data_IF_494122822548
#
_entry.id   IF_494122822548
#
_cell.length_a   1.000
_cell.length_b   1.000
_cell.length_c   1.000
_cell.angle_alpha   90.00
_cell.angle_beta   90.00
_cell.angle_gamma   90.00
#
_symmetry.space_group_name_H-M   'P 1'
#
loop_
_entity.id
_entity.type
_entity.pdbx_description
1 polymer ?
#
# COMPACT_ATOMS: atom_id res chain seq x y z
N UNK A 1 -9.51 16.61 12.90
CA UNK A 1 -8.78 15.59 12.25
C UNK A 1 -7.31 16.40 11.42
N UNK A 2 -6.11 15.85 11.34
CA UNK A 2 -5.55 16.18 11.33
C UNK A 2 -5.29 16.08 9.45
N UNK A 3 -4.72 16.84 8.69
CA UNK A 3 -3.90 17.13 7.62
C UNK A 3 -3.45 16.29 7.79
N UNK A 4 -3.06 15.58 6.27
CA UNK A 4 -2.21 14.31 5.57
C UNK A 4 -0.84 14.92 6.15
N UNK A 5 -0.69 16.40 5.65
CA UNK A 5 0.84 16.83 5.37
C UNK A 5 1.36 16.96 6.80
N UNK A 6 0.72 17.04 8.19
CA UNK A 6 0.68 17.24 9.29
C UNK A 6 0.88 15.84 10.05
N UNK A 7 1.07 14.70 9.56
CA UNK A 7 1.38 13.48 9.61
C UNK A 7 3.07 12.82 9.59
N UNK A 8 3.79 12.76 10.79
CA UNK A 8 5.09 12.46 9.90
C UNK A 8 5.10 11.37 9.22
N UNK A 9 6.44 11.25 8.29
CA UNK A 9 6.97 10.47 7.66
C UNK A 9 7.17 10.73 6.31
N UNK A 10 7.31 10.24 5.17
CA UNK A 10 7.55 10.61 4.34
C UNK A 10 6.09 10.20 3.41
N UNK A 11 5.43 10.78 2.49
CA UNK A 11 5.00 10.48 1.31
C UNK A 11 4.82 11.56 -0.10
N UNK A 12 5.24 10.87 -0.91
CA UNK A 12 6.03 11.89 -1.94
C UNK A 12 5.30 11.56 -3.85
N UNK A 13 4.16 10.50 -3.37
CA UNK A 13 3.81 9.86 -4.25
C UNK A 13 2.44 9.81 -4.43
N UNK A 14 2.00 10.99 -4.77
CA UNK A 14 0.34 11.90 -4.86
C UNK A 14 0.02 11.48 -6.16
N UNK A 15 0.71 11.68 -6.78
CA UNK A 15 0.36 11.61 -8.70
C UNK A 15 -0.31 10.61 -8.93
N UNK A 16 0.76 8.98 -8.11
CA UNK A 16 0.25 7.91 -8.37
C UNK A 16 -0.82 7.29 -7.71
N UNK A 17 -1.19 8.33 -6.77
CA UNK A 17 -2.84 7.71 -5.96
C UNK A 17 -3.99 8.71 -6.72
N UNK A 18 -3.30 9.62 -7.24
CA UNK A 18 -4.65 10.50 -8.04
C UNK A 18 -4.68 9.43 -9.44
N UNK A 19 -3.78 8.62 -9.75
CA UNK A 19 -3.54 8.24 -11.39
C UNK A 19 -4.71 6.77 -10.73
N UNK A 20 -4.08 6.00 -9.46
CA UNK A 20 -4.99 4.79 -9.36
C UNK A 20 -6.12 5.18 -9.02
N UNK A 21 -6.37 6.53 -7.68
CA UNK A 21 -7.70 6.41 -7.85
C UNK A 21 -8.99 6.79 -9.08
N UNK A 22 -8.25 7.85 -9.57
CA UNK A 22 -8.95 7.83 -11.11
C UNK A 22 -9.18 6.87 -12.06
N UNK A 23 -9.09 5.16 -11.51
CA UNK A 23 -9.14 4.21 -12.39
C UNK A 23 -10.10 3.56 -11.41
N UNK A 24 -10.55 3.82 -10.09
CA UNK A 24 -11.19 2.98 -9.35
C UNK A 24 -13.01 3.21 -9.84
N UNK A 25 -13.60 2.82 -10.08
CA UNK A 25 -15.28 2.79 -10.18
C UNK A 25 -15.49 3.18 -9.05
N UNK A 26 -17.26 3.31 -9.18
CA UNK A 26 -17.55 4.12 -7.92
C UNK A 26 -18.30 2.74 -7.12
N UNK A 27 -18.34 2.43 -6.31
CA UNK A 27 -18.32 1.14 -5.31
C UNK A 27 -17.31 -0.04 -5.47
N UNK A 28 -15.91 0.45 -5.87
CA UNK A 28 -14.94 -0.41 -5.74
C UNK A 28 -13.94 -0.80 -4.67
N UNK A 29 -12.84 -0.99 -4.89
CA UNK A 29 -12.47 -1.76 -3.76
C UNK A 29 -10.66 -1.24 -3.99
N UNK A 30 -10.08 -0.45 -3.17
CA UNK A 30 -8.69 0.00 -3.05
C UNK A 30 -8.11 -0.38 -1.53
N UNK A 31 -7.25 -0.97 -1.70
CA UNK A 31 -6.45 -1.93 -0.68
C UNK A 31 -5.20 -1.29 -0.73
N UNK A 32 -4.43 -0.87 0.26
CA UNK A 32 -3.03 -0.47 0.80
C UNK A 32 -2.85 -1.35 1.70
N UNK A 33 -1.47 -1.93 1.21
CA UNK A 33 -0.53 -2.80 2.45
C UNK A 33 0.72 -1.47 2.66
N UNK A 34 0.81 -1.69 4.19
CA UNK A 34 1.60 -1.08 4.49
C UNK A 34 1.48 0.61 4.24
N UNK A 35 0.90 1.05 6.03
CA UNK A 35 0.04 2.09 6.19
C UNK A 35 1.11 3.19 7.22
N UNK A 36 1.95 2.23 8.39
CA UNK A 36 2.65 3.20 9.17
C UNK A 36 1.81 4.03 9.85
N UNK A 37 1.99 5.41 9.94
CA UNK A 37 1.31 6.29 10.45
C UNK A 37 0.27 6.78 9.95
N UNK A 38 0.11 6.65 8.71
CA UNK A 38 -1.20 7.09 8.08
C UNK A 38 -1.26 8.09 7.34
N UNK A 39 0.08 8.80 6.92
CA UNK A 39 0.08 9.76 5.76
C UNK A 39 -0.56 9.36 4.44
N UNK A 40 -0.05 8.42 3.82
CA UNK A 40 -0.98 8.01 2.62
C UNK A 40 -2.21 7.52 2.88
N UNK A 41 -2.44 6.80 3.68
CA UNK A 41 -3.24 6.66 3.54
C UNK A 41 -4.41 7.56 4.03
N UNK A 42 -4.10 8.52 5.02
CA UNK A 42 -4.97 9.70 5.23
C UNK A 42 -5.60 10.80 3.71
N UNK A 43 -4.56 10.56 2.89
CA UNK A 43 -4.25 11.32 1.50
C UNK A 43 -5.13 10.28 1.12
N UNK A 44 -5.38 8.92 0.31
CA UNK A 44 -6.24 8.04 0.00
C UNK A 44 -7.58 7.82 0.37
N UNK A 45 -7.60 7.91 2.38
CA UNK A 45 -9.30 8.41 2.53
C UNK A 45 -9.26 9.85 1.72
N UNK A 46 -8.87 10.79 2.26
CA UNK A 46 -9.72 12.46 2.08
C UNK A 46 -9.80 12.48 0.00
N UNK A 47 -9.16 11.69 -0.74
CA UNK A 47 -9.51 11.54 -2.24
C UNK A 47 -10.66 10.96 -2.55
N UNK A 48 -10.08 9.11 -2.19
CA UNK A 48 -11.18 8.43 -2.29
C UNK A 48 -13.08 8.74 -1.59
N UNK A 49 -13.28 9.92 -0.24
CA UNK A 49 -14.26 9.99 -0.25
C UNK A 49 -15.14 8.67 0.21
N UNK A 50 -16.30 9.19 0.22
CA UNK A 50 -17.33 7.84 0.43
C UNK A 50 -17.69 7.02 -1.10
N UNK A 51 -17.15 7.38 -1.60
CA UNK A 51 -16.86 6.76 -3.31
C UNK A 51 -16.79 5.05 -3.51
N UNK A 52 -15.55 4.69 -2.66
CA UNK A 52 -15.15 3.57 -2.80
C UNK A 52 -14.73 2.80 -1.28
N UNK A 53 -14.20 1.34 -1.37
CA UNK A 53 -14.31 0.78 -0.10
C UNK A 53 -12.51 1.10 0.09
N UNK A 54 -11.98 1.61 1.03
CA UNK A 54 -10.35 1.64 1.53
C UNK A 54 -10.12 1.04 2.11
N UNK A 55 -9.37 -0.67 2.07
CA UNK A 55 -8.57 -1.42 3.04
C UNK A 55 -7.56 -1.08 2.98
N UNK A 56 -7.04 -0.89 4.49
CA UNK A 56 -5.69 -0.86 5.21
C UNK A 56 -4.87 -1.89 5.94
N UNK A 57 -4.06 -2.53 5.12
CA UNK A 57 -3.45 -3.47 5.90
C UNK A 57 -1.87 -3.46 6.32
N UNK A 58 -2.16 -3.82 7.63
CA UNK A 58 -0.25 -3.41 8.31
C UNK A 58 0.14 -4.46 9.81
N UNK A 59 1.01 -4.42 10.16
CA UNK A 59 1.26 -5.07 11.10
C UNK A 59 1.07 -4.45 12.60
N UNK A 60 1.58 -2.92 11.92
CA UNK A 60 1.84 -1.86 12.63
C UNK A 60 2.97 -2.32 14.20
N UNK A 61 4.07 -2.82 13.37
CA UNK A 61 4.72 -3.62 14.05
C UNK A 61 6.61 -2.73 13.62
N UNK A 62 6.29 -2.63 12.89
CA UNK A 62 7.76 -1.81 11.65
C UNK A 62 8.21 -3.16 10.88
N UNK A 63 9.08 -2.62 10.16
CA UNK A 63 9.45 -3.62 9.32
C UNK A 63 10.98 -4.55 9.37
N UNK A 64 11.62 -5.15 9.32
CA UNK A 64 12.69 -5.87 10.06
C UNK A 64 14.14 -5.72 9.01
N UNK A 65 13.77 -5.01 7.99
CA UNK A 65 14.95 -4.45 7.25
C UNK A 65 15.36 -3.16 8.06
N UNK A 66 14.19 -2.34 8.93
CA UNK A 66 14.21 -1.08 9.65
C UNK A 66 14.90 -1.49 11.02
N UNK A 67 15.39 -2.46 11.15
CA UNK A 67 15.92 -2.57 12.25
C UNK A 67 16.31 -1.44 13.88
N UNK A 68 16.82 -0.48 13.17
CA UNK A 68 17.29 0.55 13.69
C UNK A 68 16.38 1.55 13.91
N UNK A 69 15.39 1.95 13.40
CA UNK A 69 14.55 3.08 13.23
C UNK A 69 13.04 2.79 13.36
N UNK A 70 12.06 2.29 12.54
CA UNK A 70 10.53 1.76 12.42
C UNK A 70 10.57 0.94 13.65
N UNK A 71 11.44 -0.35 13.31
CA UNK A 71 10.90 -1.07 14.51
C UNK A 71 10.93 -0.76 16.32
N UNK A 72 12.13 -0.53 16.64
CA UNK A 72 12.69 0.30 17.54
C UNK A 72 11.37 1.45 18.06
N UNK A 73 10.83 2.16 16.90
CA UNK A 73 9.99 3.11 16.94
C UNK A 73 8.94 2.66 17.67
N UNK A 74 8.06 1.35 17.17
CA UNK A 74 7.39 0.38 17.17
C UNK A 74 6.71 -0.10 18.40
N UNK A 75 8.57 -0.50 18.72
CA UNK A 75 8.40 -1.08 20.41
C UNK A 75 8.32 -0.32 21.60
N UNK A 76 8.66 1.11 21.14
CA UNK A 76 8.26 1.87 22.40
C UNK A 76 6.78 2.67 22.46
N UNK A 77 6.34 2.50 21.35
CA UNK A 77 4.89 2.91 21.13
C UNK A 77 3.61 2.49 20.56
N UNK A 78 2.33 2.50 20.76
CA UNK A 78 1.31 1.65 19.92
C UNK A 78 1.43 2.70 18.92
N UNK A 79 2.24 2.03 17.75
CA UNK A 79 1.80 2.53 16.36
C UNK A 79 0.10 2.48 15.78
N UNK A 80 -0.58 1.58 16.50
CA UNK A 80 -1.57 1.67 15.49
C UNK A 80 -2.60 2.59 15.93
N UNK A 81 -2.54 2.51 17.40
CA UNK A 81 -3.30 3.83 18.30
C UNK A 81 -3.10 4.94 17.63
N UNK A 82 -1.65 5.36 17.46
CA UNK A 82 -1.01 6.56 16.68
C UNK A 82 -1.68 6.92 15.42
N UNK A 83 -1.80 5.99 14.45
CA UNK A 83 -2.21 5.71 13.42
C UNK A 83 -3.62 6.01 13.79
N UNK A 84 -4.92 5.17 14.38
CA UNK A 84 -6.03 5.80 14.42
C UNK A 84 -6.04 7.07 14.85
N UNK A 85 -5.47 7.54 15.88
CA UNK A 85 -5.19 9.04 15.78
C UNK A 85 -5.67 9.58 15.16
N UNK A 86 -4.22 9.58 13.80
CA UNK A 86 -3.85 10.63 12.90
C UNK A 86 -5.07 10.19 11.80
N UNK A 87 -5.48 8.82 11.72
CA UNK A 87 -7.06 8.54 10.43
C UNK A 87 -8.03 9.86 11.08
N UNK A 88 -8.37 9.27 12.45
CA UNK A 88 -9.51 10.30 12.82
C UNK A 88 -10.77 9.92 12.35
N UNK A 89 -12.11 10.93 11.97
CA UNK A 89 -12.98 10.39 11.51
C UNK A 89 -12.92 9.83 9.80
N UNK A 90 -11.86 9.87 9.29
CA UNK A 90 -11.61 8.95 8.26
C UNK A 90 -12.39 7.95 8.26
N UNK A 91 -13.17 7.15 6.17
CA UNK A 91 -14.15 6.40 6.73
C UNK A 91 -12.81 5.10 6.30
N UNK A 92 -12.21 4.50 6.56
CA UNK A 92 -11.46 3.35 6.03
C UNK A 92 -11.81 1.58 6.66
N UNK A 93 -11.28 0.57 6.43
CA UNK A 93 -11.39 -0.70 7.33
C UNK A 93 -9.85 -1.21 7.26
N UNK A 94 -9.68 -0.70 8.87
CA UNK A 94 -7.94 -1.57 9.04
C UNK A 94 -7.86 -3.01 9.19
N UNK A 95 -6.78 -3.74 8.53
CA UNK A 95 -6.59 -5.28 8.81
C UNK A 95 -5.76 -5.05 9.58
N UNK A 96 -5.38 -5.28 10.92
CA UNK A 96 -4.24 -5.53 11.81
C UNK A 96 -3.85 -6.76 11.54
N UNK A 97 -2.59 -6.92 10.48
CA UNK A 97 -2.37 -8.70 10.67
C UNK A 97 -1.25 -8.60 9.66
N UNK A 98 -0.29 -9.81 9.44
CA UNK A 98 0.99 -10.00 8.37
C UNK A 98 -0.39 -9.93 6.56
N UNK A 99 0.12 -9.38 5.64
CA UNK A 99 0.23 -9.51 4.26
C UNK A 99 -0.25 -10.72 4.06
N UNK A 100 0.38 -11.56 4.47
CA UNK A 100 -0.21 -13.29 4.22
C UNK A 100 -1.31 -13.71 4.42
N UNK A 101 -1.84 -13.44 5.95
CA UNK A 101 -3.25 -13.20 5.97
C UNK A 101 -4.45 -13.00 6.31
N UNK A 102 -3.84 -11.34 5.60
CA UNK A 102 -4.94 -10.03 5.38
C UNK A 102 -5.36 -10.47 4.03
N UNK A 103 -4.63 -10.78 3.23
CA UNK A 103 -4.90 -11.38 2.14
C UNK A 103 -6.05 -12.91 1.84
N UNK A 104 -6.31 -13.39 3.04
CA UNK A 104 -7.22 -14.09 3.15
C UNK A 104 -8.58 -13.76 3.07
N UNK A 105 -9.04 -12.30 3.13
CA UNK A 105 -10.19 -11.31 3.28
C UNK A 105 -10.63 -11.06 1.82
N UNK A 106 -10.11 -11.15 0.81
CA UNK A 106 -10.23 -10.71 -0.28
C UNK A 106 -10.66 -12.15 -1.36
N UNK A 107 -11.71 -12.52 -1.91
CA UNK A 107 -11.77 -12.66 -3.04
C UNK A 107 -11.20 -12.73 -4.44
N UNK A 108 -10.30 -13.49 -4.90
CA UNK A 108 -10.15 -13.67 -6.39
C UNK A 108 -10.98 -12.61 -7.21
N UNK A 109 -10.22 -11.79 -7.54
CA UNK A 109 -10.61 -10.28 -8.50
C UNK A 109 -11.58 -9.55 -7.80
N UNK A 110 -11.36 -9.71 -6.72
CA UNK A 110 -12.64 -8.52 -6.21
C UNK A 110 -11.82 -6.83 -6.01
N UNK A 111 -10.36 -7.08 -5.89
CA UNK A 111 -9.91 -5.60 -5.88
C UNK A 111 -9.32 -4.86 -7.15
N UNK A 112 -10.03 -3.63 -7.25
CA UNK A 112 -9.88 -2.73 -7.71
C UNK A 112 -8.33 -2.36 -8.38
N UNK A 113 -8.10 -1.94 -6.70
CA UNK A 113 -5.85 -1.40 -6.32
C UNK A 113 -5.72 -2.25 -5.72
N UNK A 114 -4.40 -2.63 -5.69
CA UNK A 114 -3.56 -3.24 -4.51
C UNK A 114 -2.25 -2.25 -4.66
N UNK A 115 -1.94 -1.61 -3.52
CA UNK A 115 -1.17 -0.77 -3.26
C UNK A 115 -0.01 -1.53 -2.67
N UNK A 116 1.57 -2.15 -2.98
CA UNK A 116 2.31 -2.92 -1.82
C UNK A 116 3.46 -1.69 -1.12
N UNK A 117 3.52 -1.12 -0.21
CA UNK A 117 4.43 -0.24 0.75
C UNK A 117 4.48 -0.74 2.16
N UNK A 118 5.48 -2.25 1.66
CA UNK A 118 5.77 -3.16 3.49
C UNK A 118 7.41 -3.39 3.58
N UNK A 119 7.81 -4.29 3.77
CA UNK A 119 9.15 -4.86 3.48
C UNK A 119 9.26 -4.67 2.00
N UNK A 120 10.74 -4.08 2.12
CA UNK A 120 11.65 -3.86 0.48
C UNK A 120 12.41 -4.96 -0.04
N UNK A 121 12.63 -5.74 0.99
CA UNK A 121 13.52 -7.09 0.81
C UNK A 121 12.89 -7.92 -0.45
N UNK A 122 13.50 -8.51 -1.86
CA UNK A 122 13.24 -9.12 -2.84
C UNK A 122 12.44 -10.28 -2.25
N UNK A 123 12.56 -11.00 -1.85
CA UNK A 123 11.27 -12.14 -0.86
C UNK A 123 10.38 -11.81 -0.41
N UNK A 124 10.13 -10.69 -0.06
CA UNK A 124 8.64 -10.19 1.01
C UNK A 124 8.09 -9.91 -0.56
N UNK A 125 8.94 -8.62 -1.08
CA UNK A 125 7.84 -8.18 -2.52
C UNK A 125 7.45 -9.26 -3.39
N UNK A 126 8.68 -10.13 -3.56
CA UNK A 126 7.95 -11.27 -4.56
C UNK A 126 6.79 -11.65 -4.02
N UNK A 127 6.89 -12.60 -2.63
CA UNK A 127 5.71 -12.91 -2.20
C UNK A 127 4.58 -12.04 -1.89
N UNK A 128 4.07 -10.92 -1.90
CA UNK A 128 3.43 -10.13 -1.57
C UNK A 128 2.84 -10.01 -3.07
N UNK A 129 3.53 -9.97 -4.16
CA UNK A 129 3.23 -9.56 -5.45
C UNK A 129 2.38 -10.65 -5.92
N UNK A 130 2.77 -12.17 -5.28
CA UNK A 130 2.46 -13.54 -6.01
C UNK A 130 1.13 -13.79 -5.27
N UNK A 131 0.66 -13.17 -4.05
CA UNK A 131 -0.47 -13.34 -3.16
C UNK A 131 -1.33 -12.49 -3.40
N UNK A 132 -1.36 -11.01 -3.62
CA UNK A 132 -2.10 -10.01 -4.05
C UNK A 132 -2.66 -10.08 -5.32
N UNK A 133 -1.68 -10.20 -6.29
CA UNK A 133 -1.88 -10.43 -7.60
C UNK A 133 -2.99 -11.11 -8.43
N UNK A 134 -3.89 -12.26 -7.55
CA UNK A 134 -4.54 -12.99 -7.66
C UNK A 134 -6.19 -11.95 -7.17
N UNK A 135 -5.96 -11.21 -6.32
CA UNK A 135 -6.94 -10.66 -5.68
C UNK A 135 -7.64 -9.32 -6.41
N UNK A 136 -6.48 -8.76 -7.02
CA UNK A 136 -6.50 -7.66 -8.39
C UNK A 136 -7.13 -8.35 -9.80
N UNK A 137 -8.81 -7.66 -9.96
CA UNK A 137 -9.47 -8.24 -11.24
C UNK A 137 -8.77 -8.33 -12.50
N UNK A 138 -9.66 -8.22 -13.18
CA UNK A 138 -9.46 -8.14 -14.47
C UNK A 138 -9.19 -6.58 -14.96
N UNK A 139 -8.66 -5.60 -15.18
CA UNK A 139 -8.47 -4.75 -15.87
C UNK A 139 -8.17 -3.86 -14.82
N UNK A 140 -7.89 -4.21 -13.19
CA UNK A 140 -7.52 -3.75 -12.49
C UNK A 140 -6.07 -3.27 -12.12
N UNK A 141 -5.42 -2.47 -11.15
CA UNK A 141 -4.32 -2.68 -10.82
C UNK A 141 -3.01 -2.91 -9.47
N UNK A 142 -2.64 -3.51 -9.61
CA UNK A 142 -1.47 -3.65 -8.55
C UNK A 142 -0.37 -2.97 -8.64
N UNK A 143 0.24 -2.36 -7.59
CA UNK A 143 0.95 -1.37 -7.61
C UNK A 143 1.87 -1.33 -6.41
N UNK A 144 2.98 -0.32 -6.21
CA UNK A 144 3.94 -0.36 -5.12
C UNK A 144 4.87 0.33 -4.87
N UNK A 145 5.71 0.96 -3.98
CA UNK A 145 6.17 2.34 -3.37
C UNK A 145 7.65 1.33 -3.93
N UNK A 146 8.79 2.36 -4.02
CA UNK A 146 10.46 1.93 -3.74
C UNK A 146 11.12 1.14 -5.16
N UNK A 147 10.02 1.54 -5.99
CA UNK A 147 10.50 1.44 -7.12
C UNK A 147 11.99 2.20 -7.48
N UNK A 148 13.29 2.12 -7.25
CA UNK A 148 13.94 2.38 -7.15
C UNK A 148 15.72 1.89 -6.98
N UNK A 149 16.76 2.70 -7.44
CA UNK A 149 17.81 1.92 -7.01
C UNK A 149 18.38 1.99 -6.28
N UNK A 150 17.70 2.87 -5.03
CA UNK A 150 17.67 2.30 -3.62
C UNK A 150 17.32 1.07 -2.67
N UNK A 151 16.56 0.50 -3.37
CA UNK A 151 15.70 -0.82 -3.32
C UNK A 151 15.80 -1.83 -4.36
N UNK A 152 17.55 -2.29 -4.51
CA UNK A 152 17.36 -3.02 -6.29
C UNK A 152 16.31 -4.58 -5.66
N UNK A 153 16.20 -4.90 -4.47
CA UNK A 153 14.91 -6.15 -4.08
C UNK A 153 13.94 -5.81 -4.68
N UNK A 154 13.27 -4.61 -4.84
CA UNK A 154 11.38 -4.09 -5.29
C UNK A 154 11.81 -4.70 -6.87
N UNK A 155 12.84 -3.51 -7.21
CA UNK A 155 12.89 -3.57 -8.56
C UNK A 155 12.80 -5.21 -9.77
N UNK A 156 13.90 -6.08 -8.76
CA UNK A 156 14.01 -6.97 -9.31
C UNK A 156 12.71 -8.32 -8.91
N UNK A 157 11.97 -8.41 -7.74
CA UNK A 157 10.56 -8.56 -7.82
C UNK A 157 10.11 -8.36 -8.66
N UNK A 158 9.83 -6.88 -9.14
CA UNK A 158 8.34 -6.62 -9.75
C UNK A 158 8.96 -6.81 -11.48
N UNK A 159 10.23 -6.87 -11.68
CA UNK A 159 10.61 -7.13 -13.62
C UNK A 159 10.69 -8.08 -13.48
N UNK A 160 11.14 -9.07 -12.27
CA UNK A 160 10.99 -10.95 -12.91
C UNK A 160 9.23 -11.39 -13.03
N UNK A 161 8.38 -10.61 -12.78
CA UNK A 161 7.17 -11.27 -12.42
C UNK A 161 6.66 -10.17 -13.88
N UNK A 162 6.41 -8.79 -13.90
CA UNK A 162 5.61 -8.32 -14.87
C UNK A 162 6.66 -7.74 -16.27
N UNK A 163 6.42 -7.88 -17.28
CA UNK A 163 7.55 -7.43 -18.42
C UNK A 163 7.41 -5.77 -18.30
N UNK A 164 8.85 -5.80 -17.96
CA UNK A 164 9.02 -4.07 -17.78
C UNK A 164 8.35 -3.03 -18.87
N UNK A 165 8.29 -3.28 -19.66
CA UNK A 165 8.25 -2.24 -21.06
C UNK A 165 6.41 -2.09 -20.60
N UNK A 166 5.71 -2.91 -19.72
CA UNK A 166 3.84 -2.55 -19.61
C UNK A 166 3.82 -2.26 -18.15
N UNK A 167 5.70 -1.83 -17.30
CA UNK A 167 5.15 -1.03 -15.75
C UNK A 167 5.51 0.30 -16.15
N UNK A 168 3.88 1.17 -15.41
CA UNK A 168 4.16 2.43 -16.08
C UNK A 168 5.15 2.97 -14.37
N UNK A 169 5.96 3.78 -14.47
CA UNK A 169 6.89 4.13 -13.67
C UNK A 169 6.31 5.53 -13.04
N UNK A 170 6.00 5.95 -12.15
CA UNK A 170 5.48 7.59 -11.32
C UNK A 170 5.44 7.43 -10.02
N UNK A 171 6.64 8.63 -10.34
CA UNK A 171 7.21 9.05 -9.28
C UNK A 171 8.20 8.06 -8.80
N UNK A 172 7.78 7.11 -7.54
CA UNK A 172 9.21 5.94 -6.95
C UNK A 172 7.95 4.86 -6.69
N UNK A 173 6.71 4.65 -7.84
CA UNK A 173 6.45 3.72 -7.64
C UNK A 173 6.45 3.01 -8.82
N UNK A 174 5.80 1.85 -8.89
CA UNK A 174 5.76 0.86 -10.07
C UNK A 174 4.10 0.44 -9.75
N UNK A 175 3.47 0.90 -11.34
CA UNK A 175 2.17 0.71 -11.82
C UNK A 175 1.74 -0.63 -12.42
N UNK A 176 1.20 -1.95 -12.70
CA UNK A 176 0.82 -2.63 -13.64
C UNK A 176 -0.48 -2.83 -13.38
N UNK A 177 -0.92 -2.51 -14.93
CA UNK A 177 -2.55 -2.88 -14.89
C UNK A 177 -2.73 -4.56 -14.94
N UNK A 178 -3.53 -5.37 -14.49
CA UNK A 178 -4.10 -6.65 -14.74
C UNK A 178 -4.55 -6.79 -16.24
N UNK A 179 -4.37 -7.72 -17.11
CA UNK A 179 -5.04 -8.09 -18.39
C UNK A 179 -6.15 -8.94 -18.13
#
# INVERSE_FOLDING_TARGET
MKKYQDISYCFSYQKTFDFLLSNVPDCGIFVECGAWLGRSSSYLCDHAKDRISVFIVDTWLGSPEELNTSQKFAQSQDIYEIFLENMGTRLFHPIRKPSTEAVETFEDGSCDVVFIDMDHSYESVKQDIEIWYPKVRSGGYIAGHDYTSDWPGVIKAVNERFPVKDIINMDTCWIYRKG
#
